data_IF_995991555023
#
_entry.id   IF_995991555023
#
_cell.length_a   1.000
_cell.length_b   1.000
_cell.length_c   1.000
_cell.angle_alpha   90.00
_cell.angle_beta   90.00
_cell.angle_gamma   90.00
#
_symmetry.space_group_name_H-M   'P 1'
#
loop_
_entity.id
_entity.type
_entity.pdbx_description
1 polymer ?
#
# COMPACT_ATOMS: atom_id res chain seq x y z
N UNK A 1 -14.23 11.70 13.33
CA UNK A 1 -12.93 11.74 14.60
C UNK A 1 -11.95 11.38 13.82
N UNK A 2 -10.69 11.97 13.89
CA UNK A 2 -9.31 11.91 12.94
C UNK A 2 -8.78 11.55 14.13
N UNK A 3 -8.61 10.58 13.96
CA UNK A 3 -7.45 9.64 14.85
C UNK A 3 -6.17 9.14 13.91
N UNK A 4 -4.77 9.94 14.84
CA UNK A 4 -3.78 9.18 14.09
C UNK A 4 -2.97 8.61 14.82
N UNK A 5 -2.30 7.40 14.54
CA UNK A 5 -1.78 6.79 15.37
C UNK A 5 -0.42 6.94 15.81
N UNK A 6 0.29 7.10 16.53
CA UNK A 6 2.05 7.20 16.59
C UNK A 6 2.54 6.66 15.57
N UNK A 7 3.77 6.68 15.29
CA UNK A 7 4.39 6.07 13.96
C UNK A 7 4.77 4.98 14.37
N UNK A 8 4.89 3.71 13.61
CA UNK A 8 5.63 2.73 14.02
C UNK A 8 6.87 2.08 13.25
N UNK A 9 7.79 1.37 13.48
CA UNK A 9 8.62 1.01 12.26
C UNK A 9 8.18 -0.03 11.57
N UNK A 10 8.28 0.18 10.12
CA UNK A 10 8.73 -0.66 9.34
C UNK A 10 9.54 -0.88 8.48
N UNK A 11 9.78 -2.70 8.46
CA UNK A 11 10.44 -3.25 7.48
C UNK A 11 10.40 -3.41 6.39
N UNK A 12 11.29 -2.94 5.27
CA UNK A 12 10.67 -2.99 3.40
C UNK A 12 11.77 -3.47 3.04
N UNK A 13 11.83 -4.07 2.52
CA UNK A 13 12.74 -5.42 1.42
C UNK A 13 12.59 -4.46 0.12
N UNK A 14 13.93 -3.58 -0.40
CA UNK A 14 13.34 -3.32 -1.44
C UNK A 14 13.61 -3.84 -2.93
N UNK A 15 13.65 -3.65 -3.87
CA UNK A 15 13.50 -4.29 -5.23
C UNK A 15 15.04 -4.66 -5.44
N UNK A 16 15.75 -3.80 -4.64
CA UNK A 16 17.51 -4.26 -4.51
C UNK A 16 18.07 -5.63 -3.60
N UNK A 17 16.40 -6.23 -2.62
CA UNK A 17 16.82 -7.24 -1.66
C UNK A 17 17.02 -6.04 -0.65
N UNK A 18 17.41 -5.07 -0.30
CA UNK A 18 18.05 -4.93 0.57
C UNK A 18 17.28 -4.17 1.83
N UNK A 19 17.02 -4.22 2.97
CA UNK A 19 16.49 -4.22 3.89
C UNK A 19 16.66 -3.09 4.48
N UNK A 20 15.66 -1.94 4.43
CA UNK A 20 15.38 -0.55 4.69
C UNK A 20 13.97 -0.26 6.14
N UNK A 21 14.94 0.65 6.72
CA UNK A 21 13.39 0.94 7.93
C UNK A 21 12.99 2.11 7.57
N UNK A 22 11.61 2.41 8.32
CA UNK A 22 10.41 3.52 7.69
C UNK A 22 9.30 3.71 8.72
N UNK A 23 9.56 4.77 9.10
CA UNK A 23 8.43 4.83 10.06
C UNK A 23 7.30 5.46 9.24
N UNK A 24 6.28 5.14 10.00
CA UNK A 24 4.38 4.99 9.41
C UNK A 24 3.45 5.57 10.23
N UNK A 25 2.59 6.32 10.11
CA UNK A 25 1.25 6.60 10.22
C UNK A 25 0.36 6.31 9.51
N UNK A 26 -0.81 6.25 10.38
CA UNK A 26 -1.88 5.74 9.88
C UNK A 26 -2.91 6.62 10.76
N UNK A 27 -3.76 6.97 9.70
CA UNK A 27 -4.91 7.80 10.13
C UNK A 27 -6.47 8.04 9.57
N UNK A 28 -7.03 7.69 10.07
CA UNK A 28 -8.91 8.01 9.45
C UNK A 28 -9.57 8.90 9.13
N UNK A 29 -9.59 9.06 7.85
CA UNK A 29 -11.02 10.53 7.81
C UNK A 29 -12.37 9.53 7.65
N UNK A 30 -13.04 10.35 7.26
CA UNK A 30 -14.85 9.67 7.11
C UNK A 30 -14.62 8.85 6.35
N UNK A 31 -14.33 8.74 5.23
CA UNK A 31 -14.92 7.88 4.27
C UNK A 31 -13.51 7.46 3.47
N UNK A 32 -12.13 7.47 4.38
CA UNK A 32 -10.63 7.32 3.53
C UNK A 32 -9.98 7.19 4.88
N UNK A 33 -9.02 5.95 4.19
CA UNK A 33 -7.86 5.57 4.97
C UNK A 33 -6.66 6.33 5.03
N UNK A 34 -5.79 6.77 5.37
CA UNK A 34 -5.08 7.59 4.77
C UNK A 34 -2.95 7.02 5.44
N UNK A 35 -2.19 6.61 4.77
CA UNK A 35 -0.92 5.71 4.82
C UNK A 35 -0.03 7.05 4.92
N UNK A 36 0.56 7.54 6.14
CA UNK A 36 1.93 8.78 5.50
C UNK A 36 3.29 7.43 6.01
N UNK A 37 4.30 7.66 5.05
CA UNK A 37 5.52 7.50 5.57
C UNK A 37 6.39 8.57 5.52
N UNK A 38 7.12 8.24 6.83
CA UNK A 38 8.54 9.38 6.62
C UNK A 38 9.49 8.28 6.68
N UNK A 39 11.26 9.23 5.98
CA UNK A 39 12.09 8.72 6.49
C UNK A 39 13.23 9.95 7.09
N UNK A 40 14.20 9.69 7.94
CA UNK A 40 14.47 10.84 8.57
C UNK A 40 16.03 11.06 7.89
N UNK A 41 16.45 10.29 6.73
CA UNK A 41 17.21 10.58 5.74
C UNK A 41 17.19 11.53 4.32
N UNK A 42 15.90 11.02 3.95
CA UNK A 42 15.72 11.41 2.72
C UNK A 42 14.70 13.02 3.03
N UNK A 43 14.29 13.42 3.65
CA UNK A 43 13.51 14.10 3.80
C UNK A 43 12.38 14.01 3.49
N UNK A 44 11.36 14.67 2.90
CA UNK A 44 9.77 15.03 3.55
C UNK A 44 9.10 14.40 2.22
N UNK A 45 9.40 12.92 2.00
CA UNK A 45 9.07 12.13 1.05
C UNK A 45 7.71 11.42 1.48
N UNK A 46 6.51 11.49 1.21
CA UNK A 46 5.15 10.76 1.76
C UNK A 46 4.63 9.21 0.54
N UNK A 47 4.36 8.76 1.25
CA UNK A 47 3.50 7.76 0.49
C UNK A 47 2.26 8.09 1.01
N UNK A 48 1.13 8.32 -0.02
CA UNK A 48 0.09 8.68 0.51
C UNK A 48 -0.75 7.41 -0.16
N UNK A 49 -1.11 6.23 0.79
CA UNK A 49 -2.23 5.64 0.10
C UNK A 49 -4.15 5.76 0.73
N UNK A 50 -4.96 5.93 0.05
CA UNK A 50 -6.18 6.09 0.08
C UNK A 50 -7.04 4.69 0.05
N UNK A 51 -7.46 3.96 1.28
CA UNK A 51 -8.40 3.15 1.23
C UNK A 51 -9.96 3.15 1.30
N UNK A 52 -10.44 2.64 0.64
CA UNK A 52 -12.36 2.45 0.34
C UNK A 52 -12.47 1.36 0.83
N UNK A 53 -13.82 1.12 1.74
CA UNK A 53 -14.57 0.24 1.88
C UNK A 53 -14.82 -0.43 0.98
N UNK A 54 -15.27 -1.76 0.36
CA UNK A 54 -15.63 -2.64 -0.71
C UNK A 54 -16.19 -3.57 0.00
N UNK A 55 -17.35 -3.98 0.97
CA UNK A 55 -17.56 -5.07 1.32
C UNK A 55 -16.71 -5.28 2.59
N UNK A 56 -16.44 -6.60 2.02
CA UNK A 56 -15.21 -7.27 3.31
C UNK A 56 -13.89 -7.31 3.26
N UNK A 57 -13.85 -6.19 1.95
CA UNK A 57 -12.25 -5.92 1.32
C UNK A 57 -12.03 -4.32 1.07
N UNK A 58 -10.97 -4.26 1.35
CA UNK A 58 -10.70 -2.17 1.31
C UNK A 58 -10.34 -2.27 0.16
N UNK A 59 -10.60 -1.33 -0.87
CA UNK A 59 -10.14 -0.36 -2.15
C UNK A 59 -8.86 0.53 -2.22
N UNK A 60 -7.92 -0.53 -2.99
CA UNK A 60 -6.46 1.14 -2.93
C UNK A 60 -6.83 1.51 -4.22
N UNK A 61 -7.19 2.87 -4.00
CA UNK A 61 -7.44 3.83 -4.86
C UNK A 61 -6.62 4.31 -5.65
N UNK A 62 -5.38 4.81 -4.37
CA UNK A 62 -4.39 5.58 -5.14
C UNK A 62 -3.06 5.24 -4.40
N UNK A 63 -1.76 5.52 -4.96
CA UNK A 63 0.03 5.63 -4.55
C UNK A 63 0.21 6.21 -5.06
N UNK A 64 0.43 8.16 -4.89
CA UNK A 64 1.12 8.95 -5.07
C UNK A 64 0.63 10.64 -4.55
N UNK A 65 1.65 11.29 -4.35
CA UNK A 65 2.10 12.47 -3.80
C UNK A 65 3.50 13.34 -4.35
N UNK A 66 3.43 14.43 -4.56
CA UNK A 66 4.95 14.72 -4.90
C UNK A 66 6.19 14.91 -4.96
N UNK A 67 6.59 13.75 -3.98
CA UNK A 67 7.64 13.41 -3.00
C UNK A 67 7.77 11.61 -2.74
N UNK A 68 6.69 11.15 -3.41
CA UNK A 68 7.07 9.58 -3.52
C UNK A 68 8.15 8.70 -4.15
N UNK A 69 9.15 9.56 -4.88
CA UNK A 69 10.04 9.01 -5.43
C UNK A 69 10.81 8.57 -4.76
N UNK A 70 11.65 8.76 -3.58
CA UNK A 70 12.22 8.74 -2.73
C UNK A 70 11.93 7.01 -2.36
N UNK A 71 10.63 6.13 -2.30
CA UNK A 71 10.34 4.79 -1.88
C UNK A 71 9.77 4.30 -2.95
N UNK A 72 9.94 4.34 -4.42
CA UNK A 72 9.63 4.17 -5.42
C UNK A 72 10.75 2.93 -5.37
N UNK A 73 10.27 1.13 -5.25
CA UNK A 73 11.51 0.15 -5.38
C UNK A 73 11.85 -0.21 -4.23
N UNK A 74 11.87 1.35 -3.16
CA UNK A 74 12.34 0.65 -1.52
C UNK A 74 11.39 -0.25 -0.76
N UNK A 75 10.80 -0.95 -1.53
CA UNK A 75 9.55 -1.77 -0.46
C UNK A 75 8.67 -1.48 0.22
N UNK A 76 8.44 -0.07 0.13
CA UNK A 76 7.77 0.52 1.24
C UNK A 76 6.15 0.30 1.15
N UNK A 77 5.72 0.49 -0.57
CA UNK A 77 4.25 0.23 -0.90
C UNK A 77 3.93 -1.08 -0.48
N UNK A 78 5.12 -2.17 -0.32
CA UNK A 78 4.68 -3.29 -0.62
C UNK A 78 4.38 -4.12 0.94
N UNK A 79 5.09 -3.34 1.74
CA UNK A 79 5.33 -3.82 3.39
C UNK A 79 3.57 -3.19 3.69
N UNK A 80 3.53 -1.80 3.12
CA UNK A 80 1.91 -1.14 3.67
C UNK A 80 1.06 -1.83 3.48
N UNK A 81 1.08 -2.26 2.18
CA UNK A 81 -0.19 -3.46 1.85
C UNK A 81 -0.69 -4.61 2.93
N UNK A 82 0.80 -4.76 2.87
CA UNK A 82 0.64 -6.39 3.82
C UNK A 82 0.27 -5.62 5.40
N UNK A 83 0.75 -4.83 6.19
CA UNK A 83 0.42 -4.21 6.79
C UNK A 83 -0.79 -3.55 7.48
N UNK A 84 -1.36 -2.62 6.23
CA UNK A 84 -2.86 -2.11 6.34
C UNK A 84 -3.77 -3.49 6.16
N UNK A 85 -3.67 -4.87 5.29
CA UNK A 85 -4.41 -5.93 5.40
C UNK A 85 -4.52 -6.56 7.10
N UNK A 86 -3.70 -6.95 7.85
CA UNK A 86 -3.16 -7.34 9.35
C UNK A 86 -3.80 -6.51 10.25
N UNK A 87 -3.93 -4.97 10.35
CA UNK A 87 -4.42 -3.70 11.26
C UNK A 87 -5.48 -3.59 10.65
N UNK A 88 -6.54 -3.66 9.98
CA UNK A 88 -7.86 -4.07 9.45
C UNK A 88 -8.94 -5.03 9.11
N UNK A 89 -7.58 -6.08 9.41
CA UNK A 89 -8.30 -7.63 9.28
C UNK A 89 -8.94 -7.64 8.19
N UNK A 90 -8.59 -6.71 6.96
CA UNK A 90 -9.40 -7.19 5.61
C UNK A 90 -8.31 -7.46 4.79
N UNK A 91 -8.64 -8.56 3.61
CA UNK A 91 -7.90 -7.89 2.18
C UNK A 91 -8.18 -6.99 1.69
N UNK A 92 -6.91 -6.55 0.90
CA UNK A 92 -7.13 -5.26 0.05
C UNK A 92 -6.98 -6.11 -1.40
N UNK A 93 -7.57 -4.78 -2.26
CA UNK A 93 -7.79 -5.18 -3.77
C UNK A 93 -7.67 -4.13 -4.52
N UNK A 94 -6.69 -3.93 -5.43
CA UNK A 94 -6.27 -3.07 -6.60
C UNK A 94 -7.78 -2.70 -7.01
N UNK A 95 -7.36 -0.92 -7.60
CA UNK A 95 -8.46 -0.87 -8.52
C UNK A 95 -7.86 -1.86 -9.72
N UNK A 96 -8.56 -1.57 -10.83
CA UNK A 96 -8.19 -2.20 -12.08
C UNK A 96 -7.48 -0.90 -13.07
N UNK A 97 -6.70 -1.60 -14.16
CA UNK A 97 -5.97 -0.75 -14.81
C UNK A 97 -6.82 0.00 -15.82
N UNK A 98 -6.57 0.88 -15.38
CA UNK A 98 -7.25 2.40 -16.37
C UNK A 98 -6.45 3.49 -16.68
N UNK A 99 -7.03 4.24 -18.00
CA UNK A 99 -5.96 5.57 -18.77
C UNK A 99 -6.72 6.41 -18.49
N UNK A 100 -7.75 6.69 -16.52
CA UNK A 100 -7.75 7.50 -15.95
C UNK A 100 -7.28 7.99 -14.83
N UNK A 101 -7.31 8.81 -14.08
CA UNK A 101 -6.80 9.85 -12.90
C UNK A 101 -7.41 8.77 -12.01
N UNK A 102 -8.14 7.64 -11.99
CA UNK A 102 -8.15 6.57 -10.72
C UNK A 102 -7.76 5.05 -11.11
N UNK A 103 -7.09 4.77 -12.38
CA UNK A 103 -6.36 3.91 -12.82
C UNK A 103 -5.21 3.15 -11.83
N UNK A 104 -5.12 2.08 -11.99
CA UNK A 104 -3.59 1.34 -11.26
C UNK A 104 -2.71 1.86 -12.28
N UNK A 105 -1.81 2.21 -12.06
CA UNK A 105 -0.83 3.05 -12.49
C UNK A 105 0.81 1.82 -13.12
N UNK A 106 1.55 1.73 -13.96
CA UNK A 106 2.01 0.80 -13.97
C UNK A 106 2.75 0.45 -13.05
N UNK A 107 3.65 1.38 -12.31
CA UNK A 107 4.38 1.06 -10.89
C UNK A 107 3.75 0.51 -9.96
N UNK A 108 2.14 0.56 -9.86
CA UNK A 108 1.36 0.22 -9.08
C UNK A 108 1.22 -1.22 -9.25
N UNK A 109 1.16 -1.34 -10.80
CA UNK A 109 1.23 -2.88 -11.65
C UNK A 109 2.05 -3.54 -11.13
N UNK A 110 3.56 -3.27 -11.37
CA UNK A 110 4.65 -3.95 -10.77
C UNK A 110 4.85 -4.25 -9.06
N UNK A 111 4.47 -3.16 -8.50
CA UNK A 111 4.37 -3.59 -7.24
C UNK A 111 3.38 -4.54 -6.78
N UNK A 112 2.22 -4.83 -7.60
CA UNK A 112 1.31 -6.12 -6.78
C UNK A 112 1.72 -7.16 -7.61
N UNK A 113 2.51 -7.43 -9.10
CA UNK A 113 3.22 -8.48 -9.20
C UNK A 113 3.95 -8.88 -8.69
N UNK A 114 4.80 -7.92 -7.71
CA UNK A 114 5.96 -8.68 -6.84
C UNK A 114 5.48 -9.23 -5.77
N UNK A 115 3.66 -8.83 -4.83
CA UNK A 115 3.10 -9.07 -4.36
C UNK A 115 3.24 -11.00 -4.44
N UNK A 116 2.55 -11.02 -5.74
CA UNK A 116 2.50 -12.14 -6.39
C UNK A 116 3.46 -13.24 -6.45
N UNK A 117 4.44 -12.90 -7.17
CA UNK A 117 5.66 -13.48 -6.95
C UNK A 117 6.55 -13.88 -5.31
N UNK A 118 5.65 -13.37 -4.21
CA UNK A 118 5.84 -13.26 -3.22
C UNK A 118 4.61 -14.29 -2.65
N UNK A 119 3.66 -14.55 -3.27
CA UNK A 119 2.61 -15.62 -2.58
C UNK A 119 1.60 -14.30 -1.75
N UNK A 120 1.77 -13.25 -2.08
CA UNK A 120 1.41 -12.59 -0.89
C UNK A 120 -0.27 -11.51 -1.49
N UNK A 121 -0.54 -11.50 -2.60
CA UNK A 121 -1.42 -11.53 -3.36
C UNK A 121 -1.65 -12.76 -4.85
N UNK A 122 -2.68 -12.11 -5.39
CA UNK A 122 -3.23 -13.52 -6.75
C UNK A 122 -3.84 -12.24 -7.87
N UNK A 123 -3.49 -12.42 -9.19
CA UNK A 123 -4.14 -11.47 -10.25
C UNK A 123 -5.21 -12.02 -10.66
N UNK A 124 -6.65 -12.03 -10.22
CA UNK A 124 -7.80 -11.82 -11.27
C UNK A 124 -7.48 -11.38 -12.51
N UNK A 125 -7.35 -12.31 -13.47
CA UNK A 125 -7.15 -11.59 -14.82
C UNK A 125 -8.50 -11.31 -15.54
N UNK A 126 -9.52 -11.78 -15.22
CA UNK A 126 -10.84 -11.92 -16.15
C UNK A 126 -11.63 -10.71 -15.50
N UNK A 127 -11.20 -10.09 -14.11
CA UNK A 127 -11.44 -8.43 -13.75
C UNK A 127 -10.45 -7.66 -13.61
N UNK A 128 -9.63 -8.07 -14.76
CA UNK A 128 -7.75 -7.40 -13.84
C UNK A 128 -7.66 -6.42 -12.52
N UNK A 129 -7.71 -7.40 -11.52
CA UNK A 129 -7.63 -6.84 -10.58
C UNK A 129 -6.70 -8.16 -9.56
N UNK A 130 -5.92 -7.13 -8.44
CA UNK A 130 -4.81 -7.90 -7.37
C UNK A 130 -5.48 -8.05 -6.26
N UNK A 131 -5.79 -8.55 -5.46
CA UNK A 131 -6.22 -9.11 -4.33
C UNK A 131 -5.11 -9.68 -3.10
N UNK A 132 -5.22 -9.39 -1.66
CA UNK A 132 -4.07 -9.73 -0.96
C UNK A 132 -4.75 -10.92 -1.15
N UNK A 133 -3.36 -11.96 -1.03
CA UNK A 133 -3.53 -13.39 -0.16
C UNK A 133 -2.83 -13.44 1.54
N UNK A 134 -3.03 -12.89 1.93
CA UNK A 134 -2.27 -12.94 3.42
C UNK A 134 -2.94 -13.25 4.67
N UNK A 135 -2.45 -13.85 5.22
CA UNK A 135 -3.14 -14.62 6.24
C UNK A 135 -3.49 -13.34 7.30
N UNK A 136 -4.50 -13.38 7.74
CA UNK A 136 -5.09 -12.50 9.21
C UNK A 136 -5.25 -12.79 9.95
N UNK A 137 -3.96 -12.86 11.18
CA UNK A 137 -4.97 -12.87 12.21
C UNK A 137 -6.17 -12.84 12.63
N UNK A 138 -6.35 -13.54 13.63
CA UNK A 138 -8.48 -13.72 13.85
C UNK A 138 -8.00 -12.70 15.08
#
# INVERSE_FOLDING_TARGET
MNSRRPMEKLHCRGVDGVIREYSVSISNCVNDIWIEVEASDTGAGKLEMVLEPQGEMLWLKYIERSDTEAFVGKGVAEAIIVESARYFKKQLISTYHASDDYGRSESATKMWQRLVANGLAKHDESSDRFVTSITIPL
#
